data_IF_057358657273
#
_entry.id   IF_057358657273
#
_cell.length_a   1.000
_cell.length_b   1.000
_cell.length_c   1.000
_cell.angle_alpha   90.00
_cell.angle_beta   90.00
_cell.angle_gamma   90.00
#
_symmetry.space_group_name_H-M   'P 1'
#
loop_
_entity.id
_entity.type
_entity.pdbx_description
1 polymer ?
#
# COMPACT_ATOMS: atom_id res chain seq x y z
N UNK A 1 -44.66 29.72 21.48
CA UNK A 1 -44.45 27.67 21.30
C UNK A 1 -43.09 27.52 21.11
N UNK A 2 -42.70 27.15 22.12
CA UNK A 2 -40.99 26.89 22.23
C UNK A 2 -40.34 25.67 21.99
N UNK A 3 -40.15 25.64 20.34
CA UNK A 3 -39.69 23.93 20.47
C UNK A 3 -38.42 23.48 20.86
N UNK A 4 -38.56 23.14 22.02
CA UNK A 4 -37.14 22.39 22.72
C UNK A 4 -36.77 21.54 21.74
N UNK A 5 -35.65 21.15 21.30
CA UNK A 5 -34.75 19.91 20.65
C UNK A 5 -34.30 19.81 21.66
N UNK A 6 -34.67 18.89 22.51
CA UNK A 6 -33.98 17.43 23.41
C UNK A 6 -32.87 17.12 22.55
N UNK A 7 -31.67 17.50 23.21
CA UNK A 7 -30.37 17.20 22.07
C UNK A 7 -30.38 15.61 22.79
N UNK A 8 -30.84 14.64 22.56
CA UNK A 8 -31.10 13.14 22.52
C UNK A 8 -30.11 12.62 21.54
N UNK A 9 -29.69 12.75 20.69
CA UNK A 9 -29.16 12.21 19.52
C UNK A 9 -27.07 11.71 19.69
N UNK A 10 -26.50 12.48 20.72
CA UNK A 10 -25.55 11.67 21.40
C UNK A 10 -25.17 10.10 21.13
N UNK A 11 -26.33 9.44 21.77
CA UNK A 11 -26.12 8.11 22.08
C UNK A 11 -25.84 7.59 20.70
N UNK A 12 -26.24 8.36 19.42
CA UNK A 12 -25.58 7.25 17.93
C UNK A 12 -24.21 7.58 17.65
N UNK A 13 -23.50 8.31 18.04
CA UNK A 13 -22.18 8.39 18.33
C UNK A 13 -21.38 7.23 17.83
N UNK A 14 -21.78 6.19 18.54
CA UNK A 14 -21.35 5.07 18.66
C UNK A 14 -21.63 4.34 17.44
N UNK A 15 -22.86 4.02 16.86
CA UNK A 15 -23.37 3.51 15.44
C UNK A 15 -23.14 4.52 14.21
N UNK A 16 -22.23 5.91 14.11
CA UNK A 16 -22.00 6.46 12.82
C UNK A 16 -20.40 6.21 13.15
N UNK A 17 -20.06 5.87 14.30
CA UNK A 17 -18.57 5.48 14.48
C UNK A 17 -18.18 3.93 13.74
N UNK A 18 -19.10 3.55 13.94
CA UNK A 18 -19.26 1.69 13.30
C UNK A 18 -19.44 1.26 12.41
N UNK A 19 -20.53 2.55 11.82
CA UNK A 19 -20.49 2.63 10.32
C UNK A 19 -19.33 3.22 9.09
N UNK A 20 -18.62 4.06 9.92
CA UNK A 20 -17.41 4.54 9.14
C UNK A 20 -16.43 3.52 9.23
N UNK A 21 -16.55 2.70 10.11
CA UNK A 21 -15.19 1.28 10.36
C UNK A 21 -15.90 0.33 9.28
N UNK A 22 -17.04 -0.04 9.23
CA UNK A 22 -17.33 -1.37 8.08
C UNK A 22 -16.96 -0.37 7.15
N UNK A 23 -17.73 0.87 6.21
CA UNK A 23 -17.00 1.65 5.41
C UNK A 23 -15.53 1.62 5.04
N UNK A 24 -15.08 1.86 6.23
CA UNK A 24 -13.40 1.99 5.73
C UNK A 24 -12.53 0.44 5.88
N UNK A 25 -13.19 -0.01 6.56
CA UNK A 25 -12.90 -1.80 6.08
C UNK A 25 -13.35 -2.44 4.59
N UNK A 26 -14.30 -2.17 3.77
CA UNK A 26 -14.32 -2.29 2.31
C UNK A 26 -13.47 -1.83 1.40
N UNK A 27 -12.93 -0.53 1.95
CA UNK A 27 -12.41 0.35 0.91
C UNK A 27 -10.36 -0.98 0.97
N UNK A 28 -10.81 -0.51 2.06
CA UNK A 28 -8.86 -1.40 2.54
C UNK A 28 -8.76 -2.79 1.29
N UNK A 29 -10.37 -3.61 2.45
CA UNK A 29 -10.13 -5.16 1.42
C UNK A 29 -10.16 -4.93 -0.16
N UNK A 30 -10.73 -4.16 -0.71
CA UNK A 30 -10.79 -3.91 -2.17
C UNK A 30 -9.49 -3.94 -2.64
N UNK A 31 -8.24 -2.23 -2.16
CA UNK A 31 -7.07 -2.33 -2.27
C UNK A 31 -6.48 -3.53 -2.04
N UNK A 32 -6.09 -4.31 -0.96
CA UNK A 32 -5.60 -5.34 -0.82
C UNK A 32 -6.21 -6.73 -1.76
N UNK A 33 -7.11 -6.83 -2.51
CA UNK A 33 -7.39 -7.64 -3.28
C UNK A 33 -6.53 -7.61 -4.79
N UNK A 34 -7.06 -6.00 -4.82
CA UNK A 34 -5.71 -5.61 -6.44
C UNK A 34 -4.48 -5.98 -6.45
N UNK A 35 -4.09 -5.45 -4.67
CA UNK A 35 -2.62 -5.20 -4.71
C UNK A 35 -2.20 -7.17 -4.64
N UNK A 36 -3.01 -7.84 -4.28
CA UNK A 36 -2.66 -9.06 -4.19
C UNK A 36 -2.94 -10.13 -5.77
N UNK A 37 -3.76 -9.43 -6.34
CA UNK A 37 -3.83 -9.75 -7.88
C UNK A 37 -2.62 -9.60 -8.82
N UNK A 38 -1.62 -8.76 -8.69
CA UNK A 38 -0.74 -7.80 -9.44
C UNK A 38 0.26 -8.23 -8.89
N UNK A 39 0.42 -8.76 -7.54
CA UNK A 39 1.54 -9.89 -7.15
C UNK A 39 1.55 -10.99 -7.68
N UNK A 40 1.09 -11.66 -8.18
CA UNK A 40 0.68 -13.36 -8.16
C UNK A 40 1.04 -13.10 -9.94
N UNK A 41 0.77 -12.41 -10.21
CA UNK A 41 1.20 -11.84 -11.83
C UNK A 41 1.78 -10.59 -11.88
N UNK A 42 3.07 -10.63 -11.00
CA UNK A 42 4.24 -9.68 -11.80
C UNK A 42 4.78 -9.77 -13.01
N UNK A 43 4.91 -8.40 -13.52
CA UNK A 43 5.01 -7.66 -14.58
C UNK A 43 6.43 -6.65 -14.37
N UNK A 44 7.32 -7.11 -15.61
CA UNK A 44 8.85 -5.66 -15.67
C UNK A 44 7.88 -4.91 -16.02
N UNK A 45 8.24 -3.53 -15.03
CA UNK A 45 7.74 -2.83 -15.49
C UNK A 45 6.99 -1.71 -14.09
N UNK A 46 6.86 -2.99 -12.91
CA UNK A 46 5.78 -2.55 -12.01
C UNK A 46 6.59 -2.31 -11.21
N UNK A 47 6.12 -0.88 -10.42
CA UNK A 47 6.45 0.04 -8.97
C UNK A 47 5.74 -0.85 -7.65
N UNK A 48 6.51 -1.40 -7.13
CA UNK A 48 5.87 -1.44 -5.62
C UNK A 48 5.99 0.06 -4.65
N UNK A 49 4.92 0.47 -4.10
CA UNK A 49 4.86 1.31 -3.30
C UNK A 49 5.63 0.74 -2.00
N UNK A 50 6.74 0.67 -0.89
CA UNK A 50 7.54 0.23 -0.11
C UNK A 50 7.35 0.69 1.25
N UNK A 51 7.04 0.59 2.34
CA UNK A 51 7.48 0.93 3.51
C UNK A 51 8.46 0.29 4.05
N UNK A 52 9.70 1.03 4.72
CA UNK A 52 10.88 0.17 5.27
C UNK A 52 11.02 0.48 6.79
N UNK A 53 11.33 -0.78 6.90
CA UNK A 53 11.38 -0.75 8.74
C UNK A 53 12.13 0.45 9.85
N UNK A 54 11.72 1.58 8.98
CA UNK A 54 12.62 2.75 9.45
C UNK A 54 11.68 3.95 9.32
N UNK A 55 10.25 3.41 9.16
CA UNK A 55 8.85 4.23 9.23
C UNK A 55 9.47 5.23 7.97
N UNK A 56 10.09 4.64 6.69
CA UNK A 56 10.11 5.55 6.11
C UNK A 56 9.71 4.78 4.67
N UNK A 57 9.63 5.32 3.38
CA UNK A 57 8.89 4.54 1.92
C UNK A 57 9.96 5.04 0.95
N UNK A 58 9.89 3.94 0.21
CA UNK A 58 10.64 3.87 -1.43
C UNK A 58 9.81 3.07 -2.45
N UNK A 59 10.54 3.22 -3.25
CA UNK A 59 9.92 2.58 -4.70
C UNK A 59 10.60 1.32 -5.30
N UNK A 60 9.89 0.41 -5.17
CA UNK A 60 11.07 -1.21 -5.94
C UNK A 60 10.05 -0.90 -7.30
N UNK A 61 11.23 -1.30 -8.51
CA UNK A 61 10.95 -1.71 -9.74
C UNK A 61 11.45 -2.56 -9.90
N UNK A 62 10.45 -3.58 -11.01
CA UNK A 62 10.60 -4.94 -11.30
C UNK A 62 11.36 -4.80 -12.47
N UNK A 63 12.63 -5.47 -12.49
CA UNK A 63 13.28 -5.71 -13.77
C UNK A 63 12.67 -6.62 -14.14
N UNK A 64 12.97 -8.08 -14.01
CA UNK A 64 12.53 -8.98 -14.72
C UNK A 64 11.98 -10.03 -13.74
N UNK A 65 11.49 -11.15 -14.08
CA UNK A 65 11.02 -12.43 -13.78
C UNK A 65 11.68 -13.59 -13.98
N UNK A 66 12.24 -14.26 -13.24
CA UNK A 66 12.67 -15.45 -13.20
C UNK A 66 11.86 -17.14 -12.65
N UNK A 67 11.25 -17.61 -12.87
CA UNK A 67 10.39 -18.87 -12.78
C UNK A 67 9.28 -17.84 -11.39
N UNK A 68 9.44 -18.24 -9.89
CA UNK A 68 9.27 -17.78 -9.12
C UNK A 68 9.61 -16.95 -8.42
N UNK A 69 10.97 -16.24 -8.95
CA UNK A 69 11.30 -15.47 -8.70
C UNK A 69 11.81 -13.31 -9.43
N UNK A 70 11.15 -12.51 -8.71
CA UNK A 70 11.12 -11.18 -9.49
C UNK A 70 12.14 -10.47 -8.35
N UNK A 71 13.24 -9.93 -9.84
CA UNK A 71 13.49 -9.44 -9.16
C UNK A 71 13.48 -7.88 -8.84
N UNK A 72 13.77 -7.11 -8.36
CA UNK A 72 13.57 -5.58 -8.40
C UNK A 72 15.03 -4.57 -8.13
N UNK A 73 14.72 -3.48 -8.29
CA UNK A 73 15.49 -2.44 -8.19
C UNK A 73 14.93 -1.42 -7.48
N UNK A 74 15.85 -1.32 -6.14
CA UNK A 74 15.44 -0.18 -5.23
C UNK A 74 15.27 1.22 -5.66
N UNK A 75 14.51 2.16 -5.72
CA UNK A 75 15.02 3.61 -5.61
C UNK A 75 16.21 3.70 -4.82
N UNK A 76 16.68 4.80 -4.72
CA UNK A 76 18.32 5.48 -4.79
C UNK A 76 17.85 6.55 -2.98
N UNK A 77 16.39 6.35 -3.39
CA UNK A 77 16.25 7.45 -1.99
C UNK A 77 14.63 6.97 -1.19
N UNK A 78 14.45 7.27 -0.10
CA UNK A 78 13.94 6.79 0.40
C UNK A 78 12.61 8.87 1.17
N UNK A 79 11.46 8.53 1.62
CA UNK A 79 11.19 9.73 2.19
C UNK A 79 9.89 9.17 3.63
N UNK A 80 10.26 10.24 4.45
CA UNK A 80 9.38 10.31 5.63
C UNK A 80 7.85 10.17 5.56
N UNK A 81 7.47 10.35 4.12
CA UNK A 81 5.84 10.81 3.87
C UNK A 81 5.29 9.77 3.08
N UNK A 82 4.45 9.22 2.96
CA UNK A 82 3.88 8.44 2.04
C UNK A 82 3.67 9.39 0.71
N UNK A 83 3.03 10.59 0.91
CA UNK A 83 2.80 11.37 -0.15
C UNK A 83 4.14 11.97 -1.10
N UNK A 84 5.38 11.76 -0.53
CA UNK A 84 6.27 11.44 -1.29
C UNK A 84 7.27 10.63 -2.08
N UNK A 85 6.41 9.51 -2.10
CA UNK A 85 6.53 8.08 -3.27
C UNK A 85 6.58 9.06 -4.34
N UNK A 86 5.48 9.59 -5.23
CA UNK A 86 5.14 10.33 -5.98
C UNK A 86 6.08 10.82 -7.18
N UNK A 87 7.60 11.40 -5.82
CA UNK A 87 8.56 12.16 -6.14
C UNK A 87 9.96 11.63 -6.76
N UNK A 88 9.54 10.23 -5.66
CA UNK A 88 10.93 8.92 -5.97
C UNK A 88 10.65 8.47 -7.27
N UNK A 89 9.24 8.44 -8.27
CA UNK A 89 9.81 8.24 -9.35
C UNK A 89 9.80 8.42 -10.43
N UNK A 90 10.46 9.39 -10.35
CA UNK A 90 11.46 10.21 -10.98
C UNK A 90 13.16 10.29 -11.07
N UNK A 91 13.00 9.50 -9.40
CA UNK A 91 14.62 9.58 -9.21
C UNK A 91 15.26 7.89 -9.59
N UNK A 92 16.63 8.03 -9.83
CA UNK A 92 17.22 6.96 -10.19
C UNK A 92 16.65 5.26 -9.63
N UNK A 93 16.86 4.65 -10.18
CA UNK A 93 16.63 3.10 -9.20
C UNK A 93 18.57 2.69 -9.04
N UNK A 94 18.53 2.14 -8.21
CA UNK A 94 20.03 1.02 -8.15
C UNK A 94 19.94 0.24 -8.91
N UNK A 95 20.95 0.20 -9.56
CA UNK A 95 21.33 -0.39 -10.51
C UNK A 95 21.63 -2.16 -10.19
N UNK A 96 21.78 -2.64 -8.90
CA UNK A 96 21.77 -3.59 -8.16
C UNK A 96 20.56 -4.12 -8.29
N UNK A 97 20.16 -5.82 -8.69
CA UNK A 97 18.94 -6.42 -8.47
C UNK A 97 18.75 -6.83 -7.50
N UNK A 98 17.61 -6.92 -6.33
CA UNK A 98 17.66 -8.39 -5.29
C UNK A 98 16.44 -8.63 -5.80
N UNK A 99 16.41 -9.88 -5.56
CA UNK A 99 15.49 -11.11 -5.93
C UNK A 99 14.50 -11.59 -4.59
N UNK A 100 13.48 -11.03 -4.83
CA UNK A 100 12.02 -11.74 -3.97
C UNK A 100 10.82 -12.89 -4.59
N UNK A 101 11.18 -13.83 -3.66
CA UNK A 101 10.22 -14.87 -4.08
C UNK A 101 8.66 -14.28 -3.94
N UNK A 102 7.73 -14.55 -5.07
CA UNK A 102 6.01 -14.36 -4.92
C UNK A 102 5.79 -14.35 -4.00
N UNK A 103 5.95 -15.48 -2.94
CA UNK A 103 5.50 -15.79 -1.61
C UNK A 103 6.30 -14.76 -0.72
N UNK A 104 7.24 -14.30 -0.51
CA UNK A 104 7.92 -13.45 0.15
C UNK A 104 7.12 -11.78 -0.20
N UNK A 105 6.80 -11.70 -1.56
CA UNK A 105 6.36 -10.40 -2.24
C UNK A 105 4.41 -10.47 -1.10
N UNK A 106 4.16 -11.82 -1.39
CA UNK A 106 2.79 -11.89 -0.77
C UNK A 106 2.84 -11.94 0.36
N UNK A 107 3.76 -12.21 1.80
CA UNK A 107 3.77 -11.85 2.67
C UNK A 107 4.16 -10.54 3.32
N UNK A 108 5.18 -9.39 3.30
CA UNK A 108 5.62 -8.41 2.43
C UNK A 108 4.21 -7.61 2.50
N UNK A 109 3.04 -7.95 1.45
CA UNK A 109 1.79 -7.27 1.01
C UNK A 109 1.07 -7.68 2.56
N UNK A 110 0.88 -8.47 3.34
CA UNK A 110 0.66 -8.75 4.39
C UNK A 110 0.45 -8.13 5.95
N UNK A 111 1.83 -7.91 5.64
CA UNK A 111 2.28 -7.47 6.77
C UNK A 111 2.49 -5.89 6.74
N UNK A 112 1.34 -5.39 5.53
CA UNK A 112 1.67 -3.82 5.26
C UNK A 112 2.87 -3.34 4.85
N UNK A 113 3.98 -4.03 4.43
CA UNK A 113 5.26 -3.34 3.63
C UNK A 113 4.99 -2.75 2.44
N UNK A 114 4.36 -3.61 1.73
CA UNK A 114 3.63 -3.23 0.17
C UNK A 114 2.93 -2.50 0.04
N UNK A 115 2.57 -1.20 -0.20
CA UNK A 115 1.49 -0.22 0.18
C UNK A 115 0.34 -0.48 -0.85
N UNK A 116 1.53 -0.50 -2.21
CA UNK A 116 0.54 -0.20 -3.09
C UNK A 116 1.71 -0.61 -4.54
N UNK A 117 0.67 -1.06 -5.77
CA UNK A 117 1.14 -1.46 -6.77
C UNK A 117 0.75 -1.18 -8.51
N UNK A 118 1.57 0.32 -8.70
CA UNK A 118 1.39 0.83 -10.34
C UNK A 118 1.88 0.23 -11.31
N UNK A 119 1.15 0.04 -12.37
CA UNK A 119 1.14 -0.20 -13.63
C UNK A 119 1.08 0.20 -14.55
#
# INVERSE_FOLDING_TARGET
>A
MSFRIDRKLWFLSPLLVAASFLVWRKIVTNNDRRIAQLLLLPQPGDIYEMATENSQYTLLRVSRIQGDSVFVNINEFETDKKKGLSQLKEKPFAKEEIAFTRQTLRVMQKEGKILDVER
#
